data_IF_818364301996
#
_entry.id   IF_818364301996
#
_cell.length_a   1.000
_cell.length_b   1.000
_cell.length_c   1.000
_cell.angle_alpha   90.00
_cell.angle_beta   90.00
_cell.angle_gamma   90.00
#
_symmetry.space_group_name_H-M   'P 1'
#
loop_
_entity.id
_entity.type
_entity.pdbx_description
1 polymer ?
#
# COMPACT_ATOMS: atom_id res chain seq x y z
N UNK A 1 23.80 9.46 12.08
CA UNK A 1 22.57 10.66 12.45
C UNK A 1 21.31 9.50 12.93
N UNK A 2 20.95 9.25 13.47
CA UNK A 2 19.84 8.64 14.42
C UNK A 2 18.66 9.01 13.21
N UNK A 3 17.86 8.58 12.64
CA UNK A 3 16.93 8.46 11.40
C UNK A 3 15.53 9.17 12.53
N UNK A 4 14.72 10.26 11.95
CA UNK A 4 13.57 10.93 12.82
C UNK A 4 12.47 10.00 12.82
N UNK A 5 12.05 10.22 14.56
CA UNK A 5 10.91 9.78 14.47
C UNK A 5 9.53 9.88 13.80
N UNK A 6 8.63 8.56 13.63
CA UNK A 6 7.85 8.62 12.32
C UNK A 6 6.74 9.87 12.68
N UNK A 7 6.64 10.28 14.19
CA UNK A 7 5.97 11.92 14.68
C UNK A 7 6.70 12.69 14.46
N UNK A 8 8.12 13.05 14.32
CA UNK A 8 9.34 14.01 13.92
C UNK A 8 9.04 14.30 12.35
N UNK A 9 8.83 13.23 11.72
CA UNK A 9 8.82 12.93 9.81
C UNK A 9 7.15 13.73 9.90
N UNK A 10 6.32 13.32 10.39
CA UNK A 10 4.81 13.56 10.17
C UNK A 10 4.61 15.42 11.01
N UNK A 11 5.07 15.53 11.68
CA UNK A 11 5.51 17.17 12.27
C UNK A 11 5.96 17.77 11.18
N UNK A 12 7.12 17.50 11.09
CA UNK A 12 7.94 18.46 9.94
C UNK A 12 6.90 18.76 8.50
N UNK A 13 6.89 17.08 8.08
CA UNK A 13 5.98 17.48 6.89
C UNK A 13 5.20 17.64 7.13
N UNK A 14 4.22 17.51 8.48
CA UNK A 14 2.39 18.29 7.59
C UNK A 14 2.36 19.64 7.47
N UNK A 15 3.98 20.75 8.38
CA UNK A 15 4.06 21.75 8.19
C UNK A 15 4.21 22.47 6.34
N UNK A 16 5.11 21.46 5.91
CA UNK A 16 5.55 21.58 4.71
C UNK A 16 4.45 20.52 3.99
N UNK A 17 3.63 20.34 4.15
CA UNK A 17 2.10 20.11 3.27
C UNK A 17 0.80 20.84 3.42
N UNK A 18 1.07 21.75 4.39
CA UNK A 18 0.04 23.06 4.33
C UNK A 18 0.59 23.80 3.76
N UNK A 19 1.94 23.80 3.53
CA UNK A 19 1.95 25.55 2.69
C UNK A 19 2.36 24.76 0.93
N UNK A 20 2.10 23.44 0.68
CA UNK A 20 2.08 22.92 -0.76
C UNK A 20 0.62 23.31 -1.32
N UNK A 21 0.87 23.45 -2.14
CA UNK A 21 -0.86 23.90 -2.39
C UNK A 21 -1.44 22.53 -3.48
N UNK A 22 -0.17 21.68 -4.02
CA UNK A 22 -0.85 20.58 -5.11
C UNK A 22 0.34 19.52 -4.45
N UNK A 23 -0.69 18.26 -4.83
CA UNK A 23 0.33 17.07 -4.93
C UNK A 23 0.71 16.45 -5.63
N UNK A 24 2.41 16.12 -5.37
CA UNK A 24 2.73 15.45 -6.16
C UNK A 24 2.59 14.22 -7.06
N UNK A 25 2.93 13.54 -8.06
CA UNK A 25 2.62 12.26 -8.44
C UNK A 25 2.73 11.31 -7.63
N UNK A 26 1.76 10.35 -7.57
CA UNK A 26 1.75 9.13 -7.08
C UNK A 26 1.12 7.95 -7.79
N UNK A 27 1.63 6.25 -7.88
CA UNK A 27 1.21 5.19 -8.02
C UNK A 27 0.92 4.19 -6.56
N UNK A 28 -0.77 4.37 -6.85
CA UNK A 28 -1.08 2.98 -5.67
C UNK A 28 -1.21 1.69 -6.35
N UNK A 29 -0.54 0.73 -6.02
CA UNK A 29 -0.68 -0.74 -6.39
C UNK A 29 -1.28 -1.53 -5.36
N UNK A 30 -3.06 -1.91 -5.74
CA UNK A 30 -3.57 -3.09 -5.44
C UNK A 30 -3.23 -4.92 -5.93
N UNK A 31 -3.20 -5.50 -5.28
CA UNK A 31 -3.23 -6.62 -5.75
C UNK A 31 -3.79 -8.08 -5.08
N UNK A 32 -4.37 -9.07 -5.40
CA UNK A 32 -4.85 -10.55 -4.91
C UNK A 32 -3.51 -11.08 -4.79
N UNK A 33 -3.42 -11.84 -3.64
CA UNK A 33 -1.86 -13.05 -3.31
C UNK A 33 -2.11 -14.03 -4.41
N UNK A 34 -0.80 -13.80 -5.04
CA UNK A 34 -0.63 -14.85 -5.72
C UNK A 34 -0.02 -13.64 -7.04
N UNK A 35 -0.81 -12.68 -7.05
CA UNK A 35 -0.36 -11.73 -8.02
C UNK A 35 1.06 -10.94 -7.62
N UNK A 36 1.96 -10.53 -8.87
CA UNK A 36 3.76 -9.75 -8.62
C UNK A 36 3.00 -8.64 -8.22
N UNK A 37 2.84 -8.09 -7.84
CA UNK A 37 2.27 -6.97 -7.30
C UNK A 37 3.70 -6.05 -6.41
N UNK A 38 4.61 -6.52 -6.11
CA UNK A 38 5.86 -6.27 -5.39
C UNK A 38 6.83 -6.61 -6.43
N UNK A 39 7.04 -7.25 -6.95
CA UNK A 39 7.73 -6.97 -8.40
C UNK A 39 7.30 -6.31 -9.78
N UNK A 40 5.87 -6.01 -9.57
CA UNK A 40 5.99 -4.68 -10.68
C UNK A 40 6.09 -3.39 -9.80
N UNK A 41 5.80 -3.44 -8.91
CA UNK A 41 6.11 -2.14 -8.07
C UNK A 41 7.67 -2.16 -8.25
N UNK A 42 8.58 -2.74 -8.46
CA UNK A 42 9.99 -2.36 -8.34
C UNK A 42 10.42 -2.13 -9.68
N UNK A 43 9.78 -2.63 -10.40
CA UNK A 43 9.93 -2.55 -12.15
C UNK A 43 9.45 -1.13 -12.51
N UNK A 44 8.31 -0.88 -11.87
CA UNK A 44 7.46 0.66 -12.07
C UNK A 44 8.95 1.34 -11.85
N UNK A 45 9.39 1.20 -10.15
CA UNK A 45 10.21 2.26 -9.69
C UNK A 45 11.31 2.33 -10.81
N UNK A 46 11.76 1.47 -10.89
CA UNK A 46 13.35 1.69 -11.94
C UNK A 46 12.86 2.55 -13.09
N UNK A 47 11.66 1.99 -13.90
CA UNK A 47 11.10 2.98 -15.34
C UNK A 47 10.19 4.70 -14.84
N UNK A 48 10.26 4.40 -13.90
CA UNK A 48 10.01 6.08 -13.05
C UNK A 48 11.47 6.84 -13.13
N UNK A 49 12.31 6.23 -12.49
CA UNK A 49 13.30 6.64 -12.62
C UNK A 49 14.09 6.78 -13.37
N UNK A 50 13.80 6.10 -14.77
CA UNK A 50 14.81 6.36 -16.05
C UNK A 50 14.10 7.04 -17.02
N UNK A 51 12.73 7.56 -16.41
CA UNK A 51 11.95 8.59 -17.06
C UNK A 51 12.04 9.62 -16.84
N UNK A 52 12.12 10.12 -15.29
CA UNK A 52 12.64 11.19 -14.71
C UNK A 52 13.57 11.43 -13.47
N UNK A 53 14.89 12.05 -14.29
CA UNK A 53 16.13 11.80 -14.03
C UNK A 53 16.04 13.09 -12.84
N UNK A 54 15.19 14.25 -13.08
CA UNK A 54 15.15 15.36 -11.99
C UNK A 54 14.57 14.87 -10.97
N UNK A 55 13.20 14.10 -10.57
CA UNK A 55 13.28 13.54 -9.37
C UNK A 55 13.21 12.12 -9.01
N UNK A 56 13.60 11.97 -8.04
CA UNK A 56 13.90 10.46 -7.41
C UNK A 56 12.58 9.61 -6.91
N UNK A 57 12.03 9.01 -7.53
CA UNK A 57 11.21 7.94 -6.92
C UNK A 57 11.07 7.40 -6.07
N UNK A 58 10.40 7.01 -4.69
CA UNK A 58 10.69 5.96 -3.96
C UNK A 58 9.51 4.72 -3.74
N UNK A 59 9.74 3.59 -3.84
CA UNK A 59 9.08 2.60 -2.92
C UNK A 59 8.57 2.11 -1.78
N UNK A 60 7.06 2.48 -1.58
CA UNK A 60 6.63 2.19 0.18
C UNK A 60 6.19 1.00 -0.20
N UNK A 61 6.56 -0.25 0.80
CA UNK A 61 5.61 -1.82 0.81
C UNK A 61 5.54 -2.28 2.29
N UNK A 62 6.12 -3.01 2.48
CA UNK A 62 6.46 -3.10 4.29
C UNK A 62 6.95 -2.30 4.97
N UNK A 63 7.76 -1.14 4.71
CA UNK A 63 8.86 -0.46 5.43
C UNK A 63 8.03 0.14 5.95
N UNK A 64 6.84 0.86 5.84
CA UNK A 64 5.80 1.45 6.63
C UNK A 64 5.36 0.66 7.92
N UNK A 65 5.14 -0.88 8.02
CA UNK A 65 4.90 -1.41 9.18
C UNK A 65 6.01 -1.59 10.15
N UNK A 66 7.24 -1.42 9.53
CA UNK A 66 8.75 -1.34 10.48
C UNK A 66 8.16 -0.33 10.92
N UNK A 67 8.96 0.76 10.46
CA UNK A 67 8.57 1.83 10.61
C UNK A 67 7.60 2.45 12.07
N UNK A 68 6.74 2.00 11.81
CA UNK A 68 5.49 2.06 13.25
C UNK A 68 5.76 1.41 13.81
N UNK A 69 6.65 -0.07 13.99
CA UNK A 69 7.12 -0.81 14.64
C UNK A 69 8.06 -0.20 15.60
N UNK A 70 9.19 0.29 15.04
CA UNK A 70 10.43 1.27 15.61
C UNK A 70 9.56 2.14 16.50
N UNK A 71 8.27 3.25 16.16
CA UNK A 71 8.21 4.20 16.47
C UNK A 71 7.77 4.13 18.07
N UNK A 72 6.79 2.59 17.92
CA UNK A 72 5.59 2.04 18.83
C UNK A 72 6.63 1.49 19.91
N UNK A 73 7.59 0.91 19.55
CA UNK A 73 8.22 -0.14 20.55
C UNK A 73 7.81 -1.80 20.17
N UNK A 74 7.02 -1.34 19.54
CA UNK A 74 6.33 -3.15 19.15
C UNK A 74 6.73 -4.03 17.91
N UNK A 75 6.44 -5.07 18.10
CA UNK A 75 6.96 -5.68 17.10
C UNK A 75 6.04 -5.88 15.63
N UNK A 76 6.64 -5.72 14.81
CA UNK A 76 5.88 -6.33 13.81
C UNK A 76 4.83 -6.64 13.75
N UNK A 77 4.41 -8.10 14.40
CA UNK A 77 4.07 -9.07 14.36
C UNK A 77 2.47 -8.78 15.02
N UNK A 78 2.93 -7.98 15.80
CA UNK A 78 1.87 -7.21 16.87
C UNK A 78 0.97 -5.79 15.82
N UNK A 79 1.66 -5.24 15.67
CA UNK A 79 1.07 -4.05 14.89
C UNK A 79 0.04 -4.87 13.50
N UNK A 80 0.91 -6.04 12.84
CA UNK A 80 -0.06 -6.58 11.69
C UNK A 80 -1.45 -7.19 12.37
N UNK A 81 -0.89 -8.06 13.80
CA UNK A 81 -2.01 -8.80 14.42
C UNK A 81 -3.22 -7.83 15.08
N UNK A 82 -2.47 -6.39 15.34
CA UNK A 82 -3.58 -5.22 16.24
C UNK A 82 -4.47 -4.96 15.10
N UNK A 83 -3.55 -4.91 13.76
CA UNK A 83 -4.25 -4.22 12.54
C UNK A 83 -5.56 -4.53 12.27
N UNK A 84 -4.95 -6.04 12.00
CA UNK A 84 -6.26 -7.06 11.67
C UNK A 84 -7.64 -7.46 13.25
N UNK A 85 -7.26 -6.68 14.10
CA UNK A 85 -8.37 -7.28 15.35
C UNK A 85 -9.34 -6.50 14.85
N UNK A 86 -10.75 -7.25 15.23
CA UNK A 86 -12.27 -7.06 15.46
C UNK A 86 -12.11 -6.25 16.36
N UNK A 87 -12.85 -4.63 16.83
CA UNK A 87 -13.39 -4.25 17.97
C UNK A 87 -13.79 -5.21 18.90
N UNK A 88 -13.47 -5.44 19.92
CA UNK A 88 -13.80 -5.64 21.34
C UNK A 88 -13.90 -5.25 22.66
N UNK A 89 -14.78 -4.81 22.91
CA UNK A 89 -15.17 -4.53 24.48
C UNK A 89 -14.50 -4.23 25.33
N UNK A 90 -14.80 -6.13 25.89
CA UNK A 90 -13.90 -6.67 26.25
C UNK A 90 -11.96 -7.01 26.45
N UNK A 91 -11.58 -6.79 25.43
CA UNK A 91 -10.19 -6.15 25.16
C UNK A 91 -9.69 -4.62 25.30
N UNK A 92 -10.84 -3.58 25.10
CA UNK A 92 -11.14 -2.53 25.24
C UNK A 92 -10.66 -2.30 26.51
N UNK A 93 -12.04 -2.46 27.53
CA UNK A 93 -11.78 -2.73 28.86
C UNK A 93 -10.52 -3.29 29.80
N UNK A 94 -10.14 -3.96 29.01
CA UNK A 94 -9.13 -4.97 29.99
C UNK A 94 -7.58 -4.33 29.23
N UNK A 95 -7.75 -3.69 28.01
CA UNK A 95 -6.59 -2.57 28.14
C UNK A 95 -6.71 -0.95 28.70
N UNK A 96 -7.54 -0.66 29.27
CA UNK A 96 -8.02 0.40 30.12
C UNK A 96 -7.37 0.12 31.35
N UNK A 97 -7.01 -1.18 31.72
CA UNK A 97 -6.39 -1.40 32.98
C UNK A 97 -5.15 -1.87 33.33
N UNK A 98 -4.54 -1.63 31.56
CA UNK A 98 -3.16 -1.75 31.94
C UNK A 98 -2.41 -0.33 31.87
N UNK A 99 -1.38 -0.04 32.27
CA UNK A 99 -0.72 0.95 32.47
C UNK A 99 0.35 1.41 31.09
N UNK A 100 0.35 0.56 30.42
CA UNK A 100 1.09 0.49 28.76
C UNK A 100 0.24 0.68 27.95
N UNK A 101 0.10 1.94 27.17
CA UNK A 101 -0.55 2.20 26.11
C UNK A 101 -0.11 1.22 25.35
N UNK A 102 -0.95 0.43 24.96
CA UNK A 102 -0.53 -0.25 23.69
C UNK A 102 -1.81 0.13 22.49
N UNK A 103 -1.25 0.90 21.14
CA UNK A 103 -2.52 1.19 20.15
C UNK A 103 -3.35 -0.03 20.42
N UNK A 104 -4.52 0.40 19.93
CA UNK A 104 -5.48 -0.65 19.52
C UNK A 104 -5.34 -0.23 17.74
N UNK A 105 -6.08 -1.33 17.53
CA UNK A 105 -6.18 -2.00 15.47
C UNK A 105 -6.41 -0.45 14.93
N UNK A 106 -7.70 0.26 15.48
CA UNK A 106 -8.04 1.77 15.35
C UNK A 106 -7.26 2.61 14.83
N UNK A 107 -6.22 2.82 16.18
CA UNK A 107 -5.03 3.72 16.20
C UNK A 107 -3.69 3.57 15.26
N UNK A 108 -3.46 1.88 15.18
CA UNK A 108 -2.71 1.44 13.85
C UNK A 108 -3.06 1.47 13.10
N UNK A 109 -4.36 1.28 12.66
CA UNK A 109 -4.89 1.63 11.29
C UNK A 109 -5.06 3.37 11.01
N UNK A 110 -5.25 4.48 11.31
CA UNK A 110 -5.37 5.55 10.86
C UNK A 110 -3.96 6.07 11.06
N UNK A 111 -2.73 5.68 11.80
CA UNK A 111 -1.37 6.10 11.76
C UNK A 111 -0.73 5.56 10.31
N UNK A 112 -0.90 4.49 10.27
CA UNK A 112 -0.69 3.74 8.77
C UNK A 112 -1.72 4.68 7.42
N UNK A 113 -2.74 5.12 7.85
CA UNK A 113 -3.65 5.66 6.40
C UNK A 113 -3.13 7.11 6.53
N UNK A 114 -2.43 7.92 7.82
CA UNK A 114 -2.00 9.07 7.86
C UNK A 114 -0.40 9.43 6.84
N UNK A 115 0.30 7.97 7.53
CA UNK A 115 1.73 7.83 6.86
C UNK A 115 1.60 7.18 5.27
N UNK A 116 0.59 6.99 4.57
CA UNK A 116 0.31 6.85 3.21
C UNK A 116 -0.34 8.13 2.49
N UNK A 117 -1.09 8.43 3.42
CA UNK A 117 -1.81 10.13 2.86
C UNK A 117 -0.96 10.86 2.81
N UNK A 118 0.54 11.29 4.03
CA UNK A 118 1.61 11.80 3.85
C UNK A 118 2.02 11.95 2.29
N UNK A 119 2.79 10.32 2.46
CA UNK A 119 3.71 10.05 1.03
C UNK A 119 3.35 10.27 0.51
N UNK A 120 1.56 10.23 -0.32
CA UNK A 120 1.03 10.32 -1.32
C UNK A 120 1.19 11.84 -1.85
N UNK A 121 0.95 12.58 -0.72
CA UNK A 121 0.55 13.92 -0.94
C UNK A 121 2.58 14.76 -1.28
N UNK A 122 3.40 14.25 -0.75
CA UNK A 122 4.83 14.74 -1.42
C UNK A 122 4.95 14.45 -2.69
N UNK A 123 4.04 12.69 -3.27
CA UNK A 123 4.52 12.46 -4.55
C UNK A 123 5.50 11.65 -4.70
N UNK A 124 6.00 11.53 -6.12
CA UNK A 124 7.00 10.82 -6.37
C UNK A 124 6.96 9.53 -5.94
N UNK A 125 5.94 8.37 -5.47
CA UNK A 125 5.81 7.54 -4.77
C UNK A 125 5.71 6.60 -5.47
N UNK A 126 5.78 5.56 -5.43
CA UNK A 126 4.85 4.23 -5.80
C UNK A 126 4.66 3.38 -4.28
N UNK A 127 3.17 3.17 -3.89
CA UNK A 127 2.98 2.68 -2.73
C UNK A 127 2.22 1.24 -3.16
N UNK A 128 2.73 0.50 -2.35
CA UNK A 128 2.28 -1.24 -2.54
C UNK A 128 1.61 -1.86 -1.84
N UNK A 129 -0.19 -1.68 -1.72
CA UNK A 129 -0.71 -2.60 -0.91
C UNK A 129 -0.86 -1.27 0.15
N UNK A 130 -1.24 -1.42 1.71
CA UNK A 130 -1.37 -0.62 3.11
C UNK A 130 -2.60 0.11 3.01
N UNK A 131 -3.83 -0.34 1.50
CA UNK A 131 -4.83 0.63 1.92
C UNK A 131 -4.13 1.71 1.02
N UNK A 132 -3.38 1.54 -0.02
CA UNK A 132 -3.10 3.24 -0.49
C UNK A 132 -4.14 3.03 -1.36
N UNK A 133 -4.65 2.98 -1.99
CA UNK A 133 -5.98 3.15 -3.25
C UNK A 133 -6.85 3.85 -2.33
N UNK A 134 -7.36 3.39 -1.13
CA UNK A 134 -8.80 3.56 -0.67
C UNK A 134 -8.06 5.05 0.39
N UNK A 135 -6.67 5.09 1.04
CA UNK A 135 -6.19 5.98 1.62
C UNK A 135 -6.06 7.27 1.37
N UNK A 136 -5.94 7.21 -0.59
CA UNK A 136 -5.26 8.47 -1.38
C UNK A 136 -6.49 9.05 -2.46
N UNK A 137 -8.00 8.29 -2.04
CA UNK A 137 -9.33 8.03 -3.16
C UNK A 137 -9.38 9.82 -3.47
N UNK A 138 -9.07 10.51 -2.22
CA UNK A 138 -9.52 12.52 -2.21
C UNK A 138 -8.27 12.66 -2.60
N UNK A 139 -6.95 11.83 -2.78
CA UNK A 139 -5.69 13.46 -3.32
C UNK A 139 -5.48 13.31 -4.89
N UNK A 140 -5.53 14.40 -5.09
CA UNK A 140 -5.23 14.60 -6.85
C UNK A 140 -3.68 14.06 -7.22
N UNK A 141 -3.70 14.33 -8.33
CA UNK A 141 -2.42 13.97 -8.88
C UNK A 141 -1.91 12.49 -8.81
N UNK A 142 -2.65 11.24 -8.30
CA UNK A 142 -2.52 9.87 -8.46
C UNK A 142 -2.84 9.14 -9.19
N UNK A 143 -2.28 7.90 -9.41
CA UNK A 143 -2.75 6.68 -10.24
C UNK A 143 -3.33 5.64 -9.68
N UNK A 144 -4.44 5.11 -9.29
CA UNK A 144 -4.55 3.72 -8.54
C UNK A 144 -4.81 2.39 -9.35
N UNK A 145 -3.86 1.34 -9.37
CA UNK A 145 -3.92 0.41 -9.87
C UNK A 145 -4.21 -0.83 -8.92
N UNK A 146 -4.85 -1.66 -9.75
CA UNK A 146 -5.33 -3.32 -9.33
C UNK A 146 -4.50 -4.43 -10.25
N UNK A 147 -4.01 -5.52 -10.07
CA UNK A 147 -3.37 -6.75 -10.11
C UNK A 147 -4.62 -7.60 -9.79
N UNK A 148 -4.97 -8.86 -10.46
CA UNK A 148 -6.05 -9.74 -10.41
C UNK A 148 -5.49 -11.24 -10.95
N UNK A 149 -5.70 -11.93 -10.86
CA UNK A 149 -6.06 -13.08 -11.93
C UNK A 149 -6.77 -14.41 -10.86
N UNK A 150 -7.08 -15.30 -12.01
CA UNK A 150 -8.07 -16.39 -11.75
C UNK A 150 -7.46 -17.30 -10.54
N UNK A 151 -8.09 -17.92 -9.76
CA UNK A 151 -7.56 -18.38 -8.22
C UNK A 151 -6.85 -20.05 -8.69
N UNK A 152 -7.30 -20.15 -9.76
CA UNK A 152 -6.00 -21.28 -10.14
C UNK A 152 -4.71 -21.04 -10.44
N UNK A 153 -4.63 -19.99 -11.40
CA UNK A 153 -3.77 -19.73 -11.64
C UNK A 153 -2.54 -19.14 -10.41
N UNK A 154 -3.14 -18.47 -9.46
CA UNK A 154 -2.69 -18.23 -8.26
C UNK A 154 -2.46 -18.97 -7.45
N UNK A 155 -3.24 -20.05 -7.40
CA UNK A 155 -2.59 -21.51 -6.70
C UNK A 155 -1.17 -22.46 -6.68
N UNK A 156 -1.58 -22.28 -8.20
CA UNK A 156 -0.31 -23.37 -9.04
C UNK A 156 1.12 -22.27 -8.65
N UNK A 157 0.77 -20.85 -9.06
CA UNK A 157 2.14 -20.28 -8.45
C UNK A 157 2.61 -19.86 -7.04
N UNK A 158 1.40 -20.15 -6.63
CA UNK A 158 2.25 -19.93 -5.15
C UNK A 158 2.43 -21.24 -4.32
N UNK A 159 1.78 -22.73 -4.86
CA UNK A 159 2.09 -23.94 -4.60
C UNK A 159 3.73 -23.92 -4.96
N UNK A 160 4.45 -23.65 -6.39
CA UNK A 160 5.66 -23.50 -6.97
C UNK A 160 6.31 -22.89 -6.21
N UNK A 161 6.02 -21.44 -5.72
CA UNK A 161 6.87 -20.35 -5.00
C UNK A 161 7.05 -20.75 -3.49
N UNK A 162 6.05 -21.34 -3.02
CA UNK A 162 5.88 -22.21 -1.52
C UNK A 162 6.48 -23.11 -1.04
N UNK A 163 6.71 -23.65 -2.40
CA UNK A 163 7.17 -25.12 -2.32
C UNK A 163 6.07 -26.25 -1.58
N UNK A 164 4.68 -26.17 -1.68
CA UNK A 164 3.48 -26.63 -0.89
C UNK A 164 2.46 -27.30 -2.05
N UNK A 165 1.70 -27.90 -1.56
CA UNK A 165 0.52 -28.61 -2.70
C UNK A 165 0.11 -27.75 -2.66
N UNK A 166 -0.80 -28.03 -4.06
CA UNK A 166 -2.31 -26.97 -4.29
C UNK A 166 -3.37 -26.55 -3.08
N UNK A 167 -3.42 -28.03 -2.35
CA UNK A 167 -4.76 -27.75 -1.05
C UNK A 167 -4.43 -26.59 -0.44
N UNK A 168 -2.97 -26.86 -0.02
CA UNK A 168 -2.29 -25.76 1.10
C UNK A 168 -1.95 -24.38 0.84
N UNK A 169 -1.55 -24.23 -0.89
CA UNK A 169 -1.31 -23.01 -1.27
C UNK A 169 -2.41 -22.27 -1.57
N UNK A 170 -4.61 -23.18 -1.91
CA UNK A 170 -5.26 -22.46 -1.46
C UNK A 170 -5.73 -22.09 -0.55
N UNK A 171 -5.87 -23.03 1.00
CA UNK A 171 -6.29 -22.46 1.91
C UNK A 171 -5.46 -20.82 2.28
N UNK A 172 -3.86 -20.79 2.11
CA UNK A 172 -3.13 -19.92 2.11
C UNK A 172 -4.03 -18.48 1.27
N UNK A 173 -4.54 -18.57 0.25
CA UNK A 173 -4.73 -17.60 -0.70
C UNK A 173 -5.60 -16.98 0.18
N UNK A 174 -6.95 -18.25 1.11
CA UNK A 174 -8.11 -17.53 1.34
C UNK A 174 -7.86 -16.80 2.60
N UNK A 175 -7.10 -17.34 3.85
CA UNK A 175 -6.21 -17.26 4.54
C UNK A 175 -5.98 -15.20 4.26
N UNK A 176 -5.20 -14.96 3.60
CA UNK A 176 -4.51 -14.24 2.91
C UNK A 176 -5.40 -12.88 2.41
N UNK A 177 -6.71 -13.45 1.50
CA UNK A 177 -7.50 -12.40 0.77
C UNK A 177 -8.68 -12.21 2.13
N UNK A 178 -9.19 -12.84 2.89
CA UNK A 178 -9.85 -12.17 4.23
C UNK A 178 -9.39 -11.71 4.88
N UNK A 179 -8.13 -11.90 5.35
CA UNK A 179 -7.35 -10.29 6.02
C UNK A 179 -7.10 -9.09 4.78
N UNK A 180 -7.35 -9.26 3.76
CA UNK A 180 -7.15 -8.01 2.63
C UNK A 180 -8.32 -7.70 2.49
N UNK A 181 -9.71 -8.12 2.21
CA UNK A 181 -10.58 -8.10 2.00
C UNK A 181 -11.43 -7.10 3.43
N UNK A 182 -11.27 -7.59 4.40
CA UNK A 182 -11.85 -6.79 5.65
C UNK A 182 -10.83 -5.69 5.85
N UNK A 183 -9.53 -5.39 5.94
CA UNK A 183 -8.58 -4.45 5.64
C UNK A 183 -9.53 -3.06 4.95
N UNK A 184 -9.39 -3.60 3.29
CA UNK A 184 -10.02 -2.98 2.55
C UNK A 184 -11.09 -2.80 2.59
N UNK A 185 -12.13 -3.38 3.23
CA UNK A 185 -13.66 -2.77 3.80
C UNK A 185 -13.40 -1.79 4.72
N UNK A 186 -12.72 -1.73 5.50
CA UNK A 186 -12.57 -0.63 6.58
C UNK A 186 -11.83 0.85 6.00
N UNK A 187 -10.57 0.64 5.21
CA UNK A 187 -10.36 1.49 4.11
C UNK A 187 -11.54 2.28 3.30
N UNK A 188 -12.82 1.35 2.63
CA UNK A 188 -13.33 1.96 1.67
C UNK A 188 -14.24 2.48 2.08
N UNK A 189 -14.53 2.10 3.45
CA UNK A 189 -15.89 2.72 4.37
C UNK A 189 -15.69 4.18 5.34
N UNK A 190 -14.12 4.72 5.44
CA UNK A 190 -13.68 5.51 5.69
C UNK A 190 -13.66 6.63 4.35
N UNK A 191 -13.34 6.19 3.13
CA UNK A 191 -13.05 6.80 2.03
C UNK A 191 -13.45 6.42 0.87
N UNK A 192 -15.05 6.17 0.58
CA UNK A 192 -15.27 5.77 -0.16
C UNK A 192 -15.23 6.17 -1.61
N UNK A 193 -15.04 5.30 -2.62
CA UNK A 193 -14.89 6.13 -4.34
C UNK A 193 -15.21 4.82 -5.12
N UNK A 194 -16.09 5.43 -6.43
CA UNK A 194 -16.74 4.70 -6.94
C UNK A 194 -15.63 5.00 -8.27
N UNK A 195 -14.96 4.64 -9.86
CA UNK A 195 -14.82 3.46 -9.02
C UNK A 195 -13.54 3.23 -8.19
N UNK A 196 -13.47 1.78 -7.43
CA UNK A 196 -12.22 1.80 -6.66
C UNK A 196 -10.38 1.95 -6.98
N UNK A 197 -10.66 1.88 -8.34
CA UNK A 197 -9.01 1.78 -8.48
C UNK A 197 -9.25 2.72 -10.25
N UNK A 198 -8.08 2.84 -10.82
CA UNK A 198 -8.52 3.40 -12.26
C UNK A 198 -8.08 2.54 -13.16
N UNK A 199 -7.41 1.73 -13.07
CA UNK A 199 -7.00 0.48 -13.77
C UNK A 199 -6.87 -1.04 -12.88
N UNK A 200 -7.75 -1.97 -13.59
CA UNK A 200 -7.87 -3.21 -12.82
C UNK A 200 -6.63 -4.18 -14.40
N UNK A 201 -5.92 -4.74 -13.72
CA UNK A 201 -5.31 -5.84 -15.17
C UNK A 201 -4.98 -7.22 -14.19
N UNK A 202 -5.81 -8.00 -15.70
CA UNK A 202 -5.51 -9.44 -15.53
C UNK A 202 -4.14 -10.19 -15.69
N UNK A 203 -3.08 -10.60 -14.05
CA UNK A 203 -2.38 -10.97 -14.22
C UNK A 203 -1.61 -12.14 -14.88
N UNK A 204 -2.94 -12.87 -15.44
CA UNK A 204 -2.52 -14.03 -15.78
C UNK A 204 -2.31 -13.88 -17.52
N UNK A 205 -3.21 -13.16 -18.08
CA UNK A 205 -2.99 -12.85 -19.60
C UNK A 205 -1.39 -11.45 -19.58
N UNK A 206 -1.40 -10.62 -18.80
CA UNK A 206 -0.66 -9.78 -18.56
C UNK A 206 0.67 -10.35 -17.92
N UNK A 207 2.12 -10.35 -18.50
CA UNK A 207 3.00 -9.97 -17.61
C UNK A 207 3.50 -9.07 -17.29
N UNK A 208 3.90 -8.75 -15.99
CA UNK A 208 4.44 -7.24 -15.24
C UNK A 208 4.85 -6.58 -16.41
N UNK A 209 6.33 -6.71 -17.48
CA UNK A 209 6.66 -5.74 -18.20
C UNK A 209 5.35 -4.90 -19.14
N UNK A 210 4.57 -5.68 -19.40
CA UNK A 210 3.27 -5.01 -20.26
C UNK A 210 2.76 -4.53 -19.22
N UNK A 211 2.07 -4.95 -18.27
CA UNK A 211 1.12 -3.77 -17.17
C UNK A 211 1.86 -2.66 -17.10
N UNK A 212 3.40 -2.48 -16.47
CA UNK A 212 4.31 -1.28 -16.63
C UNK A 212 4.10 -0.49 -17.56
N UNK A 213 4.15 -1.50 -18.94
CA UNK A 213 4.35 -0.04 -19.98
C UNK A 213 2.80 0.34 -20.21
N UNK A 214 1.76 -0.24 -20.16
CA UNK A 214 0.39 0.21 -19.73
C UNK A 214 -0.14 1.35 -18.76
N UNK A 215 0.74 1.17 -17.55
CA UNK A 215 0.35 1.81 -16.49
C UNK A 215 0.97 3.16 -16.75
N UNK A 216 2.61 2.95 -17.29
CA UNK A 216 3.43 4.45 -17.58
C UNK A 216 2.82 4.92 -18.79
N UNK A 217 2.17 4.58 -19.85
CA UNK A 217 1.55 5.26 -20.94
C UNK A 217 0.15 6.19 -20.31
N UNK A 218 -0.65 5.31 -19.16
CA UNK A 218 -1.86 6.39 -18.49
C UNK A 218 -1.26 7.13 -17.39
N UNK A 219 0.13 6.76 -16.82
CA UNK A 219 0.77 8.32 -16.33
C UNK A 219 0.93 9.05 -16.73
N UNK A 220 1.82 8.92 -17.89
CA UNK A 220 2.18 10.06 -18.64
C UNK A 220 0.79 11.02 -19.50
N UNK A 221 -0.35 10.06 -19.61
CA UNK A 221 -1.62 10.98 -20.06
C UNK A 221 -2.52 11.28 -19.42
N UNK A 222 -2.23 11.15 -17.99
CA UNK A 222 -2.47 12.31 -16.88
C UNK A 222 -1.31 13.20 -16.62
N UNK A 223 -0.58 13.43 -17.46
CA UNK A 223 0.44 14.20 -16.69
C UNK A 223 1.17 14.41 -15.53
N UNK A 224 1.25 12.74 -15.29
CA UNK A 224 1.85 12.39 -13.74
C UNK A 224 3.33 12.25 -13.81
N UNK A 225 3.83 12.05 -14.85
CA UNK A 225 5.28 12.13 -15.75
C UNK A 225 5.14 12.63 -17.00
N UNK A 226 6.56 12.96 -17.30
CA UNK A 226 7.42 13.77 -18.28
C UNK A 226 6.79 13.29 -19.48
N UNK A 227 6.31 13.04 -21.08
CA UNK A 227 6.20 12.00 -22.00
C UNK A 227 7.59 11.20 -22.07
N UNK A 228 7.65 10.75 -22.95
CA UNK A 228 8.57 9.46 -23.52
C UNK A 228 9.75 10.59 -24.67
N UNK A 229 10.85 10.05 -24.16
CA UNK A 229 12.03 11.20 -24.89
C UNK A 229 11.55 10.44 -25.85
N UNK A 230 11.85 11.32 -27.39
CA UNK A 230 11.83 10.44 -28.65
C UNK A 230 12.72 10.11 -29.01
#
# INVERSE_FOLDING_TARGET
>A
MAKPSLSEYLRDHLDDISKKREPGPYLTISRQYGCEGFELGQYMLEKLNERDEERRWKMYYKELLKQLAEDTGLTQEIIERERLSKPSLVKDFLRGLKKSHIPDGYEIRNKITLMVRTIAFEGYAVIVGQGGAAATSDIDNGLSVRIEAPRDWRIARISIREKIDKAAAGAMIEEVEEKRKYLRKLYEEQNPREPAFSLVFDNSIFKKEQIAELIMQAMEQKGLIPPAKI
#
